data_IF_812211986803
#
_entry.id   IF_812211986803
#
_cell.length_a   1.000
_cell.length_b   1.000
_cell.length_c   1.000
_cell.angle_alpha   90.00
_cell.angle_beta   90.00
_cell.angle_gamma   90.00
#
_symmetry.space_group_name_H-M   'P 1'
#
loop_
_entity.id
_entity.type
_entity.pdbx_description
1 polymer ?
#
# COMPACT_ATOMS: atom_id res chain seq x y z
N UNK A 1 -47.05 -21.58 -43.00
CA UNK A 1 -45.79 -20.53 -42.67
C UNK A 1 -45.96 -20.82 -41.05
N UNK A 2 -44.68 -21.48 -40.78
CA UNK A 2 -44.09 -22.17 -39.70
C UNK A 2 -43.16 -21.06 -38.49
N UNK A 3 -43.95 -20.50 -38.01
CA UNK A 3 -42.84 -19.42 -36.50
C UNK A 3 -41.98 -20.22 -35.64
N UNK A 4 -40.59 -19.90 -35.89
CA UNK A 4 -39.72 -21.26 -35.55
C UNK A 4 -39.34 -19.66 -33.85
N UNK A 5 -39.52 -20.09 -32.95
CA UNK A 5 -39.03 -18.77 -31.58
C UNK A 5 -38.23 -19.45 -31.27
N UNK A 6 -37.12 -19.03 -31.18
CA UNK A 6 -35.62 -19.21 -30.76
C UNK A 6 -35.96 -18.63 -29.01
N UNK A 7 -35.68 -19.99 -28.29
CA UNK A 7 -35.46 -19.51 -27.05
C UNK A 7 -34.24 -19.38 -26.77
N UNK A 8 -34.12 -18.09 -26.43
CA UNK A 8 -32.86 -17.26 -25.58
C UNK A 8 -32.62 -18.02 -24.30
N UNK A 9 -31.53 -18.86 -24.54
CA UNK A 9 -30.58 -19.10 -23.01
C UNK A 9 -30.29 -18.09 -22.48
N UNK A 10 -31.17 -17.84 -20.78
CA UNK A 10 -30.04 -16.71 -20.22
C UNK A 10 -29.05 -17.44 -19.00
N UNK A 11 -28.26 -17.20 -19.55
CA UNK A 11 -26.87 -17.83 -18.93
C UNK A 11 -27.15 -17.51 -17.24
N UNK A 12 -26.77 -18.22 -16.43
CA UNK A 12 -27.16 -18.16 -14.91
C UNK A 12 -25.58 -17.89 -14.88
N UNK A 13 -25.56 -16.38 -14.30
CA UNK A 13 -24.10 -16.39 -14.10
C UNK A 13 -24.00 -16.85 -12.52
N UNK A 14 -23.23 -17.89 -12.35
CA UNK A 14 -23.08 -18.61 -11.17
C UNK A 14 -21.98 -17.59 -10.58
N UNK A 15 -22.07 -17.00 -9.40
CA UNK A 15 -21.88 -15.95 -8.28
C UNK A 15 -20.79 -16.74 -7.58
N UNK A 16 -19.60 -17.70 -7.47
CA UNK A 16 -18.96 -18.20 -7.06
C UNK A 16 -19.07 -17.80 -5.28
N UNK A 17 -19.09 -18.57 -3.89
CA UNK A 17 -19.64 -18.00 -2.96
C UNK A 17 -17.64 -17.31 -2.77
N UNK A 18 -18.09 -16.07 -1.69
CA UNK A 18 -16.70 -15.72 -1.69
C UNK A 18 -15.78 -15.51 -0.16
N UNK A 19 -14.94 -15.54 -0.06
CA UNK A 19 -14.54 -15.79 1.50
C UNK A 19 -13.30 -14.28 1.92
N UNK A 20 -13.96 -13.27 2.94
CA UNK A 20 -12.60 -12.35 2.90
C UNK A 20 -11.41 -12.79 3.54
N UNK A 21 -10.58 -12.83 3.52
CA UNK A 21 -8.95 -13.01 3.85
C UNK A 21 -8.24 -11.81 3.85
N UNK A 22 -7.61 -11.86 4.91
CA UNK A 22 -6.39 -11.14 5.17
C UNK A 22 -5.10 -11.51 5.00
N UNK A 23 -3.92 -10.73 4.26
CA UNK A 23 -2.95 -10.89 3.66
C UNK A 23 -1.65 -9.99 4.41
N UNK A 24 -0.83 -10.58 5.17
CA UNK A 24 0.29 -9.83 6.38
C UNK A 24 1.38 -9.97 5.65
N UNK A 25 2.22 -8.95 6.30
CA UNK A 25 4.18 -9.49 5.77
C UNK A 25 4.46 -9.37 7.26
N UNK A 26 4.97 -10.57 7.36
CA UNK A 26 6.11 -10.63 8.61
C UNK A 26 7.47 -9.94 8.30
N UNK A 27 7.89 -8.92 8.48
CA UNK A 27 9.27 -8.02 8.04
C UNK A 27 10.25 -9.03 8.60
N UNK A 28 10.41 -9.66 9.64
CA UNK A 28 11.94 -10.42 10.07
C UNK A 28 11.62 -11.08 9.89
N UNK A 29 10.90 -12.05 9.61
CA UNK A 29 11.28 -13.39 9.46
C UNK A 29 11.03 -13.71 7.57
N UNK A 30 10.42 -12.66 7.18
CA UNK A 30 9.89 -12.69 5.71
C UNK A 30 9.35 -13.46 5.20
N UNK A 31 8.26 -13.52 5.86
CA UNK A 31 6.97 -14.58 5.64
C UNK A 31 5.82 -13.59 4.86
N UNK A 32 4.90 -14.53 4.39
CA UNK A 32 3.31 -13.68 3.84
C UNK A 32 2.37 -14.44 5.14
N UNK A 33 1.99 -14.07 5.71
CA UNK A 33 0.95 -14.64 6.61
C UNK A 33 -0.44 -14.12 6.17
N UNK A 34 -1.84 -15.09 6.54
CA UNK A 34 -3.34 -15.01 5.69
C UNK A 34 -3.70 -15.37 6.72
N UNK A 35 -5.08 -14.68 7.02
CA UNK A 35 -5.94 -15.34 8.32
C UNK A 35 -7.38 -14.91 7.94
N UNK A 36 -8.50 -15.30 8.14
CA UNK A 36 -9.75 -14.57 8.19
C UNK A 36 -9.75 -13.32 8.92
N UNK A 37 -11.02 -12.64 8.06
CA UNK A 37 -11.13 -10.94 8.88
C UNK A 37 -11.13 -10.58 10.48
N UNK A 38 -11.33 -11.81 11.39
CA UNK A 38 -11.79 -12.15 12.99
C UNK A 38 -10.10 -12.70 13.39
N UNK A 39 -9.04 -12.74 12.24
CA UNK A 39 -7.56 -13.43 12.75
C UNK A 39 -7.72 -14.74 12.97
N UNK A 40 -9.01 -15.26 13.23
CA UNK A 40 -8.70 -16.95 13.22
C UNK A 40 -7.80 -17.50 11.39
N UNK A 41 -7.72 -18.19 11.38
CA UNK A 41 -7.44 -19.34 10.46
C UNK A 41 -5.69 -19.08 10.14
N UNK A 42 -4.79 -18.63 10.99
CA UNK A 42 -3.19 -18.00 10.52
C UNK A 42 -2.78 -19.08 10.20
N UNK A 43 -2.65 -18.78 8.77
CA UNK A 43 -1.44 -19.51 8.15
C UNK A 43 0.03 -19.04 7.51
N UNK A 44 0.79 -19.21 7.37
CA UNK A 44 2.12 -18.72 5.98
C UNK A 44 2.20 -19.42 4.99
N UNK A 45 1.45 -18.61 4.26
CA UNK A 45 1.20 -18.83 2.82
C UNK A 45 2.60 -19.14 1.89
N UNK A 46 4.11 -18.01 2.17
CA UNK A 46 4.49 -17.95 1.78
C UNK A 46 6.04 -17.84 3.09
N UNK A 47 6.81 -19.03 3.12
CA UNK A 47 7.62 -19.29 4.55
C UNK A 47 8.98 -18.47 4.07
N UNK A 48 9.68 -18.38 4.63
CA UNK A 48 11.20 -17.55 4.49
C UNK A 48 12.28 -17.30 3.45
N UNK A 49 12.84 -16.39 3.28
CA UNK A 49 13.79 -16.19 2.68
C UNK A 49 13.34 -14.51 1.78
N UNK A 50 12.17 -14.16 2.33
CA UNK A 50 12.16 -12.73 1.99
C UNK A 50 12.78 -11.73 2.66
N UNK A 51 13.68 -10.89 1.99
CA UNK A 51 14.45 -9.83 2.86
C UNK A 51 13.63 -9.28 2.96
N UNK A 52 13.54 -8.87 3.89
CA UNK A 52 12.25 -7.24 4.80
C UNK A 52 11.23 -6.98 3.72
N UNK A 53 10.25 -7.87 3.46
CA UNK A 53 8.98 -7.85 2.82
C UNK A 53 8.56 -6.52 3.58
N UNK A 54 7.16 -5.54 2.56
CA UNK A 54 7.21 -4.27 2.91
C UNK A 54 5.67 -4.22 2.72
N UNK A 55 5.69 -3.76 1.51
CA UNK A 55 4.32 -3.67 1.44
C UNK A 55 3.41 -4.60 0.23
N UNK A 56 1.95 -4.75 0.28
CA UNK A 56 0.93 -6.11 -0.38
C UNK A 56 -0.68 -5.65 -1.00
N UNK A 57 -0.75 -6.03 -2.20
CA UNK A 57 -1.54 -6.10 -2.44
C UNK A 57 -2.55 -6.86 -3.18
N UNK A 58 -3.91 -7.34 -3.06
CA UNK A 58 -4.05 -8.29 -3.70
C UNK A 58 -5.13 -8.02 -4.67
N UNK A 59 -4.82 -8.77 -5.77
CA UNK A 59 -6.10 -9.32 -7.15
C UNK A 59 -6.64 -10.71 -7.06
N UNK A 60 -7.53 -10.21 -6.66
CA UNK A 60 -8.77 -11.53 -6.31
C UNK A 60 -9.08 -12.11 -7.63
N UNK A 61 -9.74 -11.10 -9.00
CA UNK A 61 -10.22 -12.03 -9.58
C UNK A 61 -9.06 -12.53 -10.40
N UNK A 62 -7.69 -12.09 -10.31
CA UNK A 62 -6.49 -13.04 -11.15
C UNK A 62 -6.36 -13.78 -9.92
N UNK A 63 -6.80 -14.05 -9.20
CA UNK A 63 -5.77 -14.74 -8.49
C UNK A 63 -4.54 -14.60 -8.06
N UNK A 64 -4.21 -13.87 -8.01
CA UNK A 64 -2.67 -13.49 -7.32
C UNK A 64 -2.68 -12.31 -5.64
N UNK A 65 -1.56 -12.21 -5.61
CA UNK A 65 -1.02 -11.57 -4.56
C UNK A 65 0.28 -11.07 -5.11
N UNK A 66 0.80 -9.42 -5.03
CA UNK A 66 1.75 -8.80 -5.04
C UNK A 66 2.60 -8.51 -3.82
N UNK A 67 3.77 -8.20 -3.57
CA UNK A 67 4.68 -7.79 -2.36
C UNK A 67 6.01 -7.34 -2.82
N UNK A 68 6.29 -6.12 -2.12
CA UNK A 68 7.61 -5.82 -1.89
C UNK A 68 8.68 -6.30 -1.17
N UNK A 69 9.84 -6.73 -1.91
CA UNK A 69 11.12 -7.20 -0.82
C UNK A 69 11.72 -5.57 -1.06
N UNK A 70 12.29 -5.33 0.24
CA UNK A 70 13.47 -3.75 0.81
C UNK A 70 14.55 -4.61 -0.06
N UNK A 71 14.94 -6.03 0.29
CA UNK A 71 16.43 -6.38 0.27
C UNK A 71 17.59 -5.92 1.41
N UNK A 72 18.51 -5.51 1.04
CA UNK A 72 19.86 -5.00 1.89
C UNK A 72 18.80 -3.01 1.61
N UNK A 73 19.39 -2.28 2.51
CA UNK A 73 19.01 -1.55 2.84
C UNK A 73 20.16 -0.24 2.20
N UNK A 74 21.28 -1.11 2.05
CA UNK A 74 23.10 -0.32 1.46
C UNK A 74 22.89 -0.57 -0.09
N UNK A 75 22.25 -1.49 -0.45
CA UNK A 75 22.44 -2.52 -1.72
C UNK A 75 20.99 -2.15 -2.68
N UNK A 76 21.39 -2.54 -3.73
CA UNK A 76 20.55 -2.17 -4.84
C UNK A 76 19.93 -3.58 -5.49
N UNK A 77 19.12 -3.91 -4.22
CA UNK A 77 18.82 -5.59 -4.35
C UNK A 77 17.72 -5.86 -3.63
N UNK A 78 16.07 -4.73 -4.00
CA UNK A 78 15.03 -4.96 -4.07
C UNK A 78 14.21 -4.95 -5.10
N UNK A 79 13.17 -6.03 -5.04
CA UNK A 79 12.36 -6.69 -6.15
C UNK A 79 10.54 -6.77 -5.69
N UNK A 80 9.79 -6.91 -6.36
CA UNK A 80 8.42 -7.21 -6.53
C UNK A 80 8.21 -8.53 -6.96
N UNK A 81 7.69 -9.23 -6.04
CA UNK A 81 6.91 -10.65 -6.46
C UNK A 81 5.62 -10.88 -6.46
N UNK A 82 5.40 -11.51 -6.76
CA UNK A 82 3.58 -12.30 -7.24
C UNK A 82 3.81 -13.95 -6.53
N UNK A 83 2.57 -14.18 -6.32
CA UNK A 83 2.22 -15.40 -5.85
C UNK A 83 0.93 -15.51 -6.17
N UNK A 84 0.31 -17.12 -6.38
CA UNK A 84 -1.04 -17.27 -6.76
C UNK A 84 -1.53 -16.70 -5.13
N UNK A 85 -2.73 -16.86 -4.52
CA UNK A 85 -3.74 -16.42 -3.13
C UNK A 85 -3.03 -17.38 -2.19
N UNK A 86 -2.77 -18.97 -2.83
CA UNK A 86 -1.79 -19.90 -1.51
C UNK A 86 -0.88 -19.70 -1.42
N UNK A 87 -0.23 -18.81 -1.75
CA UNK A 87 1.83 -18.37 -1.95
C UNK A 87 2.33 -19.71 -3.07
N UNK A 88 1.61 -19.96 -3.78
CA UNK A 88 2.48 -20.81 -5.43
C UNK A 88 2.96 -20.30 -6.07
N UNK A 89 3.45 -20.97 -7.31
CA UNK A 89 3.60 -20.14 -8.39
C UNK A 89 4.52 -18.90 -7.93
N UNK A 90 5.56 -18.84 -7.42
CA UNK A 90 6.22 -17.83 -6.97
C UNK A 90 7.02 -16.95 -8.35
N UNK A 91 6.71 -15.68 -8.36
CA UNK A 91 7.48 -14.93 -9.46
C UNK A 91 8.11 -14.12 -9.50
N UNK A 92 9.04 -13.32 -9.62
CA UNK A 92 9.69 -12.29 -9.80
C UNK A 92 8.73 -11.43 -10.85
N UNK A 93 8.12 -10.07 -10.50
CA UNK A 93 7.91 -9.32 -10.86
C UNK A 93 8.93 -8.01 -11.54
N UNK A 94 9.28 -7.44 -10.81
CA UNK A 94 10.70 -6.85 -10.52
C UNK A 94 11.81 -7.23 -9.99
N UNK A 95 12.65 -7.90 -10.73
CA UNK A 95 13.82 -8.52 -10.10
C UNK A 95 14.98 -7.67 -9.51
N UNK A 96 15.44 -8.52 -8.73
CA UNK A 96 16.86 -7.68 -7.69
C UNK A 96 17.51 -6.59 -8.86
N UNK A 97 17.29 -5.62 -8.21
CA UNK A 97 18.00 -4.45 -8.91
C UNK A 97 17.69 -3.91 -9.79
N UNK A 98 16.11 -4.38 -9.99
CA UNK A 98 15.22 -3.25 -10.81
C UNK A 98 14.46 -2.12 -9.87
N UNK A 99 14.80 -2.06 -8.40
CA UNK A 99 14.38 -1.52 -7.33
C UNK A 99 14.81 -1.32 -6.31
N UNK A 100 15.24 -0.33 -5.70
CA UNK A 100 16.73 0.00 -5.22
C UNK A 100 16.00 -0.56 -3.30
N UNK A 101 15.01 -0.42 -2.49
CA UNK A 101 14.18 -0.47 -1.25
C UNK A 101 13.17 -0.54 -1.52
N UNK A 102 12.46 -1.06 -2.33
CA UNK A 102 10.68 -0.39 -2.45
C UNK A 102 10.03 -0.73 -0.92
N UNK A 103 8.98 -0.03 -0.89
CA UNK A 103 8.02 -0.03 0.13
C UNK A 103 6.49 -0.02 -0.18
N UNK A 104 5.57 0.41 0.28
CA UNK A 104 4.28 0.00 0.06
C UNK A 104 3.70 0.41 -1.57
N UNK A 105 2.83 -0.18 -1.92
CA UNK A 105 2.93 -0.78 -3.44
C UNK A 105 1.17 -0.75 -3.56
N UNK A 106 0.75 -0.27 -4.46
CA UNK A 106 -0.69 -0.48 -5.07
C UNK A 106 -0.72 -1.28 -6.30
N UNK A 107 -2.02 -1.49 -6.51
CA UNK A 107 -2.82 -1.98 -8.02
C UNK A 107 -3.66 -1.02 -8.34
N UNK A 108 -3.26 -0.82 -9.56
CA UNK A 108 -4.15 -0.02 -10.73
C UNK A 108 -4.46 -1.29 -11.61
N UNK A 109 -5.70 -1.55 -11.56
CA UNK A 109 -6.54 -3.37 -12.08
C UNK A 109 -6.81 -2.52 -13.05
N UNK A 110 -7.71 -1.72 -13.45
CA UNK A 110 -7.86 -0.76 -14.80
C UNK A 110 -6.80 -0.71 -15.65
N UNK A 111 -5.81 -0.28 -15.29
CA UNK A 111 -4.42 0.03 -16.25
C UNK A 111 -3.77 -1.08 -16.44
N UNK A 112 -3.70 -2.32 -15.60
CA UNK A 112 -3.01 -3.18 -15.62
C UNK A 112 -1.50 -3.13 -14.84
N UNK A 113 -1.63 -2.03 -13.68
CA UNK A 113 -0.38 -1.48 -13.46
C UNK A 113 -0.29 -1.87 -11.76
N UNK A 114 1.55 -1.84 -11.50
CA UNK A 114 1.90 -1.67 -10.08
C UNK A 114 2.63 -0.78 -9.54
N UNK A 115 2.29 0.38 -8.66
CA UNK A 115 2.87 1.46 -8.30
C UNK A 115 3.29 1.65 -7.28
N UNK A 116 4.57 1.73 -6.67
CA UNK A 116 5.70 1.62 -5.35
C UNK A 116 6.08 2.82 -5.19
N UNK A 117 6.73 2.75 -3.87
CA UNK A 117 7.81 3.88 -3.69
C UNK A 117 8.61 3.07 -3.22
N UNK A 118 10.09 3.43 -3.28
CA UNK A 118 11.29 3.16 -3.76
C UNK A 118 12.06 4.41 -2.64
N UNK A 119 11.89 3.85 -1.40
CA UNK A 119 12.57 4.09 -0.49
C UNK A 119 14.01 5.06 -0.17
N UNK A 120 14.80 4.40 -0.32
CA UNK A 120 16.67 4.85 -0.16
C UNK A 120 16.68 4.78 -2.29
N UNK A 121 15.80 4.54 -2.71
CA UNK A 121 15.61 5.19 -4.03
C UNK A 121 15.53 6.64 -4.45
N UNK A 122 14.64 7.21 -3.53
CA UNK A 122 14.00 8.21 -3.54
C UNK A 122 13.27 8.24 -4.51
N UNK A 123 12.78 7.76 -5.03
CA UNK A 123 11.64 7.49 -5.84
C UNK A 123 10.11 6.90 -5.73
N UNK A 124 9.46 7.12 -6.76
CA UNK A 124 8.01 6.79 -7.02
C UNK A 124 8.03 6.15 -8.16
N UNK A 125 7.49 4.96 -8.73
CA UNK A 125 8.02 3.97 -10.00
C UNK A 125 6.80 3.20 -9.99
N UNK A 126 6.58 2.70 -11.26
CA UNK A 126 5.62 2.06 -11.74
C UNK A 126 6.07 0.82 -12.90
N UNK A 127 5.57 0.11 -13.06
CA UNK A 127 5.49 -1.13 -14.05
C UNK A 127 3.72 -1.85 -14.69
N UNK A 128 4.04 -2.40 -15.25
CA UNK A 128 2.97 -3.54 -15.80
C UNK A 128 2.85 -4.19 -15.07
N UNK A 129 1.78 -5.32 -14.81
CA UNK A 129 1.41 -6.54 -14.11
C UNK A 129 2.77 -7.71 -14.35
N UNK A 130 2.99 -7.19 -15.63
CA UNK A 130 4.19 -8.50 -15.99
C UNK A 130 5.39 -8.10 -15.88
N UNK A 131 5.85 -7.14 -15.17
CA UNK A 131 7.47 -6.35 -14.29
C UNK A 131 7.78 -5.66 -15.91
N UNK A 132 7.37 -5.36 -17.26
CA UNK A 132 7.36 -4.85 -18.19
C UNK A 132 7.13 -3.12 -17.80
N UNK A 133 7.74 -2.44 -18.58
CA UNK A 133 7.89 -0.66 -18.73
C UNK A 133 7.93 -0.23 -17.40
N UNK A 134 9.36 -0.49 -16.60
CA UNK A 134 9.40 -0.19 -15.06
C UNK A 134 9.89 1.32 -15.20
N UNK A 135 9.29 2.35 -14.57
CA UNK A 135 9.06 3.48 -15.14
C UNK A 135 9.47 4.57 -13.90
N UNK A 136 10.14 6.23 -13.46
CA UNK A 136 9.94 6.71 -12.36
C UNK A 136 9.11 7.39 -12.97
N UNK A 137 8.18 7.63 -11.93
CA UNK A 137 7.32 8.58 -12.21
C UNK A 137 8.05 10.23 -11.57
N UNK A 138 8.39 9.83 -9.99
CA UNK A 138 9.01 10.91 -9.17
C UNK A 138 10.18 10.57 -9.15
N UNK A 139 11.28 11.50 -9.10
CA UNK A 139 12.67 11.67 -8.48
C UNK A 139 12.97 12.20 -7.31
N UNK A 140 12.72 12.21 -6.40
CA UNK A 140 12.76 13.24 -4.81
C UNK A 140 14.76 13.52 -4.95
N UNK A 141 15.79 12.71 -5.50
CA UNK A 141 17.04 12.96 -5.57
C UNK A 141 17.02 14.28 -6.07
N UNK A 142 16.47 14.46 -7.67
CA UNK A 142 16.67 16.03 -8.05
C UNK A 142 18.27 15.53 -8.98
N UNK A 143 18.54 14.45 -9.23
CA UNK A 143 19.72 13.76 -9.48
C UNK A 143 20.86 13.90 -8.64
N UNK A 144 20.65 13.86 -7.24
CA UNK A 144 21.49 13.75 -6.37
C UNK A 144 22.51 12.34 -6.38
N UNK A 145 23.73 12.00 -6.52
CA UNK A 145 24.51 10.98 -7.14
C UNK A 145 24.73 9.92 -5.73
N UNK A 146 24.15 9.86 -4.89
CA UNK A 146 24.03 9.68 -3.47
C UNK A 146 22.87 8.69 -3.03
N UNK A 147 21.86 7.67 -3.56
CA UNK A 147 20.90 6.79 -3.13
C UNK A 147 20.67 6.82 -1.40
N UNK A 148 19.58 6.98 -1.02
CA UNK A 148 19.69 7.16 0.91
C UNK A 148 20.00 8.15 1.52
N UNK A 149 20.73 8.75 0.96
CA UNK A 149 21.72 9.87 2.15
C UNK A 149 20.45 11.13 3.05
N UNK A 150 19.66 11.34 2.02
CA UNK A 150 18.75 12.03 2.87
C UNK A 150 17.03 11.29 2.95
N UNK A 151 16.98 11.50 4.31
CA UNK A 151 15.87 11.05 4.98
C UNK A 151 14.83 11.43 4.60
N UNK A 152 14.88 12.71 4.44
CA UNK A 152 13.62 13.69 3.89
C UNK A 152 13.31 13.56 2.61
N UNK A 153 13.58 12.84 1.85
CA UNK A 153 13.23 12.69 0.12
C UNK A 153 12.77 10.54 -0.09
N UNK A 154 12.55 10.45 1.59
CA UNK A 154 11.95 8.93 1.39
C UNK A 154 10.75 8.29 1.48
N UNK A 155 10.48 7.65 -0.14
CA UNK A 155 9.21 7.75 -0.35
C UNK A 155 8.63 6.29 0.37
N UNK A 156 7.56 6.47 1.07
CA UNK A 156 7.33 5.46 1.71
C UNK A 156 5.82 4.49 1.17
N UNK A 157 4.65 5.29 1.35
CA UNK A 157 3.36 4.71 1.18
C UNK A 157 2.76 5.21 0.06
N UNK A 158 1.81 4.72 -0.32
CA UNK A 158 1.57 5.05 -1.92
C UNK A 158 0.09 5.12 -1.79
N UNK A 159 -0.70 5.92 -2.41
CA UNK A 159 -2.32 5.92 -2.56
C UNK A 159 -2.73 6.06 -3.88
N UNK A 160 -3.85 5.40 -4.72
CA UNK A 160 -3.86 6.11 -5.99
C UNK A 160 -5.41 6.45 -6.11
N UNK A 161 -5.59 7.69 -6.98
CA UNK A 161 -7.24 8.12 -7.33
C UNK A 161 -6.92 7.59 -8.62
N UNK A 162 -7.34 6.43 -9.27
CA UNK A 162 -7.02 5.76 -10.48
C UNK A 162 -8.30 6.64 -11.52
N UNK A 163 -9.07 6.94 -11.14
CA UNK A 163 -10.39 7.87 -11.92
C UNK A 163 -9.95 9.16 -11.98
N UNK A 164 -9.33 10.10 -10.65
CA UNK A 164 -9.43 11.24 -10.88
C UNK A 164 -7.31 11.32 -11.05
N UNK A 165 -6.64 10.13 -12.06
CA UNK A 165 -5.54 9.86 -12.53
C UNK A 165 -4.76 10.72 -11.57
N UNK A 166 -4.70 10.49 -10.13
CA UNK A 166 -3.81 10.60 -9.02
C UNK A 166 -3.28 9.70 -8.05
N UNK A 167 -2.01 10.88 -8.17
CA UNK A 167 -1.10 9.62 -7.58
C UNK A 167 -0.98 10.47 -6.07
N UNK A 168 -0.86 9.61 -4.58
CA UNK A 168 -0.36 10.14 -3.65
C UNK A 168 0.76 9.57 -2.99
N UNK A 169 1.73 9.92 -2.16
CA UNK A 169 2.86 9.37 -1.09
C UNK A 169 3.20 10.07 0.07
N UNK A 170 3.54 9.20 0.78
CA UNK A 170 4.28 9.93 1.73
C UNK A 170 5.37 10.03 2.24
N UNK A 171 6.31 11.28 2.33
CA UNK A 171 7.75 11.06 2.63
C UNK A 171 7.92 11.35 4.17
N UNK A 172 8.55 10.16 4.93
CA UNK A 172 8.35 9.80 6.47
C UNK A 172 9.33 10.82 6.98
N UNK A 173 10.39 11.53 6.06
CA UNK A 173 11.27 12.20 6.84
C UNK A 173 12.36 11.64 7.67
N UNK A 174 13.51 11.88 8.59
CA UNK A 174 14.45 11.03 9.69
C UNK A 174 13.31 10.99 10.50
N UNK A 175 13.59 9.86 11.32
CA UNK A 175 13.03 9.46 12.81
C UNK A 175 12.73 10.62 13.78
N UNK A 176 11.54 10.51 14.10
CA UNK A 176 11.00 11.72 14.64
C UNK A 176 11.61 13.17 14.85
N UNK A 177 11.75 13.34 13.54
CA UNK A 177 12.03 14.91 13.41
C UNK A 177 11.23 15.84 12.94
N UNK A 178 9.84 15.29 12.72
CA UNK A 178 8.69 16.35 12.73
C UNK A 178 9.18 16.71 11.11
N UNK A 179 9.69 15.82 9.82
CA UNK A 179 9.42 16.55 8.65
C UNK A 179 8.58 15.56 7.98
N UNK A 180 7.81 14.88 8.20
CA UNK A 180 7.18 14.06 7.31
C UNK A 180 6.37 14.59 6.52
N UNK A 181 5.79 14.24 5.41
CA UNK A 181 5.39 14.97 4.46
C UNK A 181 4.70 14.27 3.51
N UNK A 182 3.43 14.21 3.27
CA UNK A 182 2.44 13.82 2.42
C UNK A 182 2.28 14.60 0.53
N UNK A 183 2.23 14.47 -0.48
CA UNK A 183 1.89 14.66 -1.42
C UNK A 183 1.04 13.90 -2.71
N UNK A 184 1.09 14.88 -3.49
CA UNK A 184 0.07 14.49 -5.07
C UNK A 184 0.32 15.03 -5.87
N UNK A 185 0.67 14.00 -6.87
CA UNK A 185 0.25 14.66 -8.46
C UNK A 185 0.10 13.99 -9.48
N UNK A 186 0.40 13.92 -11.14
CA UNK A 186 -0.83 13.55 -11.73
C UNK A 186 -0.01 12.33 -11.92
N UNK A 187 -0.79 10.97 -12.30
CA UNK A 187 -0.01 9.93 -13.12
C UNK A 187 0.88 9.96 -14.31
N UNK A 188 0.77 10.77 -15.23
CA UNK A 188 1.54 11.33 -16.09
C UNK A 188 2.24 12.42 -15.58
N UNK A 189 3.79 12.59 -15.67
CA UNK A 189 4.73 13.58 -16.23
C UNK A 189 4.29 14.38 -17.13
N UNK A 190 4.21 16.14 -16.98
CA UNK A 190 3.73 17.08 -17.99
C UNK A 190 4.88 16.98 -18.85
N UNK A 191 3.75 17.35 -20.25
CA UNK A 191 5.26 17.17 -21.41
C UNK A 191 6.02 18.40 -21.26
N UNK A 192 7.11 17.63 -21.75
CA UNK A 192 8.73 18.53 -21.81
C UNK A 192 9.11 18.12 -20.22
N UNK A 193 8.75 17.50 -19.61
CA UNK A 193 9.17 17.36 -17.99
C UNK A 193 9.84 16.08 -17.67
N UNK A 194 10.71 16.14 -16.89
CA UNK A 194 11.10 14.25 -16.14
C UNK A 194 10.54 14.42 -14.85
N UNK A 195 10.77 13.46 -14.33
CA UNK A 195 10.64 12.34 -12.81
C UNK A 195 11.14 13.61 -11.93
N UNK A 196 12.33 14.12 -12.05
CA UNK A 196 12.81 15.38 -11.36
C UNK A 196 12.74 16.83 -11.16
N UNK A 197 11.98 16.90 -12.27
CA UNK A 197 11.48 18.39 -12.58
C UNK A 197 10.28 18.63 -12.43
N UNK A 198 9.51 17.57 -12.38
CA UNK A 198 8.15 18.03 -12.63
C UNK A 198 7.29 19.21 -11.62
N UNK A 199 6.81 19.47 -12.37
CA UNK A 199 5.89 21.07 -11.32
C UNK A 199 4.78 20.91 -10.90
N UNK A 200 4.07 19.70 -11.35
CA UNK A 200 2.84 19.34 -10.80
C UNK A 200 2.69 18.84 -10.02
N UNK A 201 3.50 18.78 -8.50
CA UNK A 201 3.79 17.97 -7.23
C UNK A 201 3.08 19.51 -6.74
N UNK A 202 2.17 18.92 -5.52
CA UNK A 202 1.15 19.38 -4.50
C UNK A 202 2.09 18.80 -3.27
N UNK A 203 2.30 19.42 -2.52
CA UNK A 203 2.43 19.35 -0.65
C UNK A 203 1.35 19.37 -0.33
N UNK A 204 0.32 18.31 0.27
CA UNK A 204 -0.90 18.45 0.76
C UNK A 204 -0.99 19.05 2.77
N UNK A 205 0.32 18.12 3.09
CA UNK A 205 0.59 18.10 4.49
C UNK A 205 2.17 18.02 4.91
N UNK A 206 2.83 18.84 5.92
CA UNK A 206 4.01 18.86 6.27
C UNK A 206 4.18 19.29 7.57
N UNK A 207 5.73 18.78 8.14
CA UNK A 207 5.45 18.98 9.63
C UNK A 207 4.52 17.55 10.61
N UNK A 208 4.47 16.54 9.78
CA UNK A 208 3.85 15.27 10.45
C UNK A 208 5.27 14.54 10.97
N UNK A 209 4.77 13.63 12.16
CA UNK A 209 5.66 13.05 12.83
C UNK A 209 6.59 12.05 11.75
N UNK A 210 5.86 11.08 11.42
CA UNK A 210 6.34 9.67 10.06
C UNK A 210 5.53 9.31 10.36
N UNK A 211 5.01 9.85 8.91
CA UNK A 211 3.75 9.28 7.45
C UNK A 211 4.55 8.09 7.02
N UNK A 212 3.55 6.51 7.25
CA UNK A 212 4.39 5.55 6.73
C UNK A 212 3.41 5.65 5.82
N UNK A 213 2.08 4.52 5.73
CA UNK A 213 1.10 3.49 4.66
C UNK A 213 0.12 5.13 4.87
N UNK A 214 -0.27 5.11 3.66
CA UNK A 214 -1.49 5.88 2.89
C UNK A 214 -2.92 5.15 1.96
N UNK A 215 -4.07 5.27 2.61
CA UNK A 215 -5.10 4.59 1.75
C UNK A 215 -6.33 6.00 1.22
N UNK A 216 -7.25 5.59 0.77
CA UNK A 216 -8.17 6.88 0.03
C UNK A 216 -9.20 6.20 0.21
N UNK A 217 -10.33 7.04 0.65
CA UNK A 217 -11.69 7.32 0.22
C UNK A 217 -11.77 8.04 -0.78
N UNK A 218 -11.93 7.38 -2.07
CA UNK A 218 -12.18 8.38 -2.90
C UNK A 218 -13.77 9.34 -3.00
N UNK A 219 -14.73 8.24 -2.51
CA UNK A 219 -16.04 8.44 -2.64
C UNK A 219 -16.00 9.57 -1.26
N UNK A 220 -15.84 9.88 -0.20
CA UNK A 220 -16.09 10.56 1.08
C UNK A 220 -14.69 11.58 0.65
N UNK A 221 -13.84 11.55 -0.53
CA UNK A 221 -12.59 12.54 -0.47
C UNK A 221 -12.28 13.05 0.87
N UNK A 222 -11.66 11.67 1.45
CA UNK A 222 -11.14 11.38 2.46
C UNK A 222 -9.02 10.70 2.27
N UNK A 223 -7.89 11.32 2.86
CA UNK A 223 -7.20 10.10 2.79
C UNK A 223 -6.93 9.67 4.40
N UNK A 224 -6.27 8.61 4.44
CA UNK A 224 -6.24 7.74 5.94
C UNK A 224 -4.53 7.58 5.53
N UNK A 225 -4.06 7.32 6.83
CA UNK A 225 -2.69 7.18 6.88
C UNK A 225 -1.64 6.79 8.15
N UNK A 226 -0.95 5.63 7.90
CA UNK A 226 -0.56 5.62 9.62
C UNK A 226 0.58 5.90 9.82
N UNK A 227 1.31 6.79 10.85
CA UNK A 227 2.04 7.58 11.50
C UNK A 227 3.17 6.82 12.71
N UNK A 228 3.91 6.51 12.26
CA UNK A 228 4.80 5.64 13.76
C UNK A 228 5.65 6.69 14.58
N UNK A 229 5.69 8.11 14.06
CA UNK A 229 6.80 8.60 14.65
C UNK A 229 6.30 8.65 16.69
N UNK A 230 6.66 9.58 17.16
CA UNK A 230 6.46 9.56 18.96
C UNK A 230 5.05 10.24 19.15
N UNK A 231 4.41 9.21 20.45
CA UNK A 231 3.29 9.98 21.01
C UNK A 231 3.54 11.16 21.14
N UNK A 232 2.83 12.60 21.42
CA UNK A 232 0.87 12.25 20.77
C UNK A 232 0.75 12.22 19.73
N UNK A 233 1.51 12.49 18.48
CA UNK A 233 0.58 12.57 17.17
C UNK A 233 1.55 11.52 15.99
N UNK A 234 2.38 10.58 16.78
CA UNK A 234 2.49 9.48 16.11
C UNK A 234 2.11 8.22 16.93
N UNK A 235 2.46 7.21 16.28
CA UNK A 235 1.85 5.65 17.08
C UNK A 235 0.37 5.55 16.60
N UNK A 236 -0.25 6.18 15.13
CA UNK A 236 -1.39 6.50 15.04
C UNK A 236 -2.08 6.06 13.83
N UNK A 237 -3.11 6.00 13.89
CA UNK A 237 -3.78 6.28 12.19
C UNK A 237 -4.43 7.69 12.10
N UNK A 238 -4.40 8.58 10.98
CA UNK A 238 -4.78 9.74 11.06
C UNK A 238 -5.73 9.79 9.79
N UNK A 239 -6.80 10.74 9.63
CA UNK A 239 -7.61 11.08 8.62
C UNK A 239 -7.35 12.54 8.21
N UNK A 240 -7.28 13.18 7.32
CA UNK A 240 -7.98 14.24 6.77
C UNK A 240 -8.44 14.62 5.47
N UNK A 241 -9.15 15.40 4.66
CA UNK A 241 -9.49 15.90 3.67
C UNK A 241 -8.17 15.46 2.46
N UNK A 242 -8.77 14.78 1.47
CA UNK A 242 -8.00 14.68 0.11
C UNK A 242 -7.70 16.21 -0.67
N UNK A 243 -8.36 17.06 -0.74
CA UNK A 243 -8.34 18.45 -0.88
C UNK A 243 -8.48 19.50 0.45
N UNK A 244 -7.40 19.50 1.25
CA UNK A 244 -7.41 20.17 2.41
C UNK A 244 -6.92 21.73 1.96
N UNK A 245 -8.09 22.14 2.19
CA UNK A 245 -8.15 23.92 1.80
C UNK A 245 -6.26 24.66 2.23
N UNK A 246 -6.06 25.35 1.78
CA UNK A 246 -5.12 26.03 1.78
C UNK A 246 -4.95 27.07 2.93
N UNK A 247 -5.78 28.16 2.91
CA UNK A 247 -5.94 28.84 4.10
C UNK A 247 -6.41 28.44 4.81
N UNK A 248 -6.90 27.52 5.63
CA UNK A 248 -7.48 27.09 6.82
C UNK A 248 -7.20 25.62 7.43
N UNK A 249 -6.23 24.97 7.13
CA UNK A 249 -6.13 23.40 6.86
C UNK A 249 -5.97 23.08 8.90
N UNK A 250 -6.77 22.56 8.79
CA UNK A 250 -6.97 21.78 10.47
C UNK A 250 -6.26 20.75 10.02
N UNK A 251 -5.63 20.83 11.40
CA UNK A 251 -4.67 19.34 11.69
C UNK A 251 -5.24 18.13 11.19
N UNK A 252 -4.55 17.06 10.92
CA UNK A 252 -5.21 15.99 10.35
C UNK A 252 -5.96 15.50 11.93
N UNK A 253 -7.30 14.77 11.73
CA UNK A 253 -8.12 13.77 12.66
C UNK A 253 -7.50 12.80 12.99
N UNK A 254 -6.64 12.29 14.29
CA UNK A 254 -6.34 10.88 15.14
C UNK A 254 -7.74 10.29 14.87
N UNK A 255 -7.94 9.23 14.59
CA UNK A 255 -8.76 7.88 14.72
C UNK A 255 -8.45 6.65 15.40
N UNK A 256 -6.78 6.63 15.41
CA UNK A 256 -6.38 5.51 16.32
C UNK A 256 -5.03 6.10 17.15
N UNK A 257 -4.73 5.64 18.29
CA UNK A 257 -3.63 5.94 19.14
C UNK A 257 -3.61 4.17 19.80
N UNK A 258 -1.92 5.04 20.53
CA UNK A 258 -1.16 3.56 20.74
C UNK A 258 -0.99 2.58 19.79
N UNK A 259 -0.56 2.56 18.76
CA UNK A 259 0.60 1.57 17.94
C UNK A 259 1.25 1.32 18.12
N UNK A 260 2.11 0.06 18.11
CA UNK A 260 3.70 -0.33 18.68
C UNK A 260 4.21 -0.15 16.61
N UNK A 261 4.73 1.45 16.27
CA UNK A 261 5.42 1.63 15.03
C UNK A 261 4.09 1.33 14.19
N UNK A 262 2.97 1.84 13.65
CA UNK A 262 2.39 1.54 12.70
C UNK A 262 2.70 1.46 11.69
N UNK A 263 3.11 0.73 10.57
CA UNK A 263 2.90 0.29 9.63
C UNK A 263 2.00 0.09 8.48
N UNK A 264 1.03 -1.10 7.72
CA UNK A 264 0.08 -1.09 6.99
C UNK A 264 -1.05 -0.40 7.54
N UNK A 265 -1.76 -0.28 6.38
CA UNK A 265 -2.90 0.08 6.10
C UNK A 265 -4.06 -0.53 5.01
N UNK A 266 -5.19 -0.44 5.22
CA UNK A 266 -6.11 -0.81 4.52
C UNK A 266 -7.29 -0.91 4.53
N UNK A 267 -8.11 0.04 3.75
CA UNK A 267 -9.58 0.93 4.14
C UNK A 267 -10.01 -0.28 3.39
N UNK A 268 -11.32 -1.30 3.77
CA UNK A 268 -12.41 -1.72 3.64
C UNK A 268 -13.36 -1.18 3.56
N UNK A 269 -13.77 -0.38 2.52
CA UNK A 269 -14.74 0.43 2.31
C UNK A 269 -16.40 -0.03 2.26
N UNK A 270 -16.06 -1.17 1.32
CA UNK A 270 -17.18 -1.89 1.48
C UNK A 270 -17.97 -2.41 3.02
N UNK A 271 -17.17 -2.87 3.56
CA UNK A 271 -17.72 -3.06 5.22
C UNK A 271 -17.53 -1.23 5.88
N UNK A 272 -17.09 -0.67 5.36
CA UNK A 272 -16.92 0.68 6.62
C UNK A 272 -15.51 0.27 7.40
N UNK A 273 -14.94 -0.33 7.45
CA UNK A 273 -13.48 -0.70 8.81
C UNK A 273 -12.76 -0.23 7.97
N UNK A 274 -11.37 -0.75 8.10
CA UNK A 274 -10.03 -0.69 8.13
C UNK A 274 -9.26 -1.95 9.13
N UNK A 275 -8.25 -2.18 8.33
CA UNK A 275 -7.09 -3.05 8.68
C UNK A 275 -5.96 -2.12 9.07
N UNK A 276 -5.32 -2.24 10.52
CA UNK A 276 -3.63 -2.02 10.97
C UNK A 276 -2.43 -2.75 11.02
N UNK A 277 -1.80 -2.39 11.05
CA UNK A 277 -0.62 -3.24 11.29
C UNK A 277 0.68 -2.73 11.41
N UNK A 278 0.95 -3.23 12.69
CA UNK A 278 2.37 -2.78 13.33
C UNK A 278 3.44 -3.49 13.61
N UNK A 279 4.95 -3.03 13.49
CA UNK A 279 6.04 -3.39 14.28
C UNK A 279 6.08 -4.72 15.78
N UNK A 280 4.85 -3.92 16.01
CA UNK A 280 5.04 -5.18 17.42
C UNK A 280 4.37 -6.36 17.10
N UNK A 281 3.74 -6.65 15.99
CA UNK A 281 3.29 -7.75 15.85
C UNK A 281 1.87 -8.18 15.78
N UNK A 282 1.15 -6.85 15.68
CA UNK A 282 0.06 -6.64 15.37
C UNK A 282 -0.80 -6.22 14.51
N UNK A 283 -1.82 -7.18 14.35
CA UNK A 283 -3.25 -6.54 13.50
C UNK A 283 -4.37 -5.75 14.82
N UNK A 284 -4.70 -4.96 14.01
CA UNK A 284 -6.25 -4.36 14.29
C UNK A 284 -7.36 -4.27 13.43
N UNK A 285 -8.66 -4.37 13.18
CA UNK A 285 -9.65 -3.48 12.75
C UNK A 285 -10.27 -2.71 13.76
N UNK A 286 -10.75 -1.69 13.16
CA UNK A 286 -11.69 -0.84 13.89
C UNK A 286 -12.47 -0.15 11.90
N UNK A 287 -13.96 0.62 12.84
CA UNK A 287 -14.40 1.21 12.23
C UNK A 287 -13.70 2.32 11.41
N UNK A 288 -14.01 3.11 9.90
CA UNK A 288 -13.19 4.01 9.27
C UNK A 288 -13.43 5.27 10.46
N UNK A 289 -14.52 5.56 11.76
CA UNK A 289 -14.27 6.45 12.68
C UNK A 289 -13.06 6.16 13.59
N UNK A 290 -12.54 4.99 13.73
CA UNK A 290 -11.63 4.66 14.40
C UNK A 290 -12.65 3.88 16.01
N UNK A 291 -13.57 3.74 15.84
CA UNK A 291 -14.50 3.08 16.98
C UNK A 291 -14.15 1.76 16.73
N UNK A 292 -14.45 0.49 17.37
CA UNK A 292 -14.91 -0.49 17.81
C UNK A 292 -13.58 -1.56 17.37
N UNK A 293 -12.59 -0.50 17.64
CA UNK A 293 -11.19 -1.41 17.83
C UNK A 293 -11.23 -2.37 18.07
N UNK A 294 -10.28 -3.53 17.69
CA UNK A 294 -9.91 -4.89 18.06
C UNK A 294 -8.61 -5.52 17.58
N UNK A 295 -8.00 -5.99 18.19
CA UNK A 295 -6.99 -6.50 18.03
C UNK A 295 -7.39 -7.87 17.47
N UNK A 296 -6.48 -8.35 16.11
CA UNK A 296 -6.67 -9.67 15.74
C UNK A 296 -5.84 -10.50 15.46
N UNK A 297 -4.39 -10.30 15.26
CA UNK A 297 -3.72 -10.62 15.94
C UNK A 297 -2.37 -10.20 17.07
N UNK A 298 -1.73 -10.52 17.39
CA UNK A 298 -0.95 -10.28 18.89
C UNK A 298 0.36 -11.00 18.65
N UNK A 299 1.63 -10.32 18.46
CA UNK A 299 2.78 -10.56 18.61
C UNK A 299 3.30 -11.63 17.64
N UNK A 300 3.24 -11.46 16.51
CA UNK A 300 3.23 -12.27 15.28
C UNK A 300 4.61 -11.79 14.56
N UNK A 301 5.58 -11.31 14.78
CA UNK A 301 6.61 -10.41 14.54
C UNK A 301 6.52 -9.37 14.23
N UNK A 302 7.47 -8.74 13.59
CA UNK A 302 7.54 -7.48 12.91
C UNK A 302 6.71 -7.20 11.61
N UNK A 303 5.21 -6.79 11.83
CA UNK A 303 4.42 -6.38 11.23
C UNK A 303 4.35 -5.52 10.20
N UNK A 304 4.31 -5.66 8.68
CA UNK A 304 4.57 -4.62 8.04
C UNK A 304 3.31 -3.95 6.95
N UNK A 305 3.53 -4.51 5.47
CA UNK A 305 2.03 -4.34 4.83
C UNK A 305 0.79 -5.34 5.25
N UNK A 306 -0.47 -4.69 5.14
CA UNK A 306 -1.49 -5.62 4.96
C UNK A 306 -2.75 -5.56 3.84
N UNK A 307 -3.50 -6.33 3.38
CA UNK A 307 -4.43 -6.35 2.56
C UNK A 307 -5.36 -6.88 2.76
N UNK A 308 -6.29 -7.06 2.36
CA UNK A 308 -7.92 -7.34 2.67
C UNK A 308 -8.52 -7.82 1.27
N UNK A 309 -8.77 -9.17 0.82
CA UNK A 309 -9.62 -9.09 -0.46
C UNK A 309 -10.98 -10.39 -0.08
N UNK A 310 -12.35 -10.29 -0.90
CA UNK A 310 -12.55 -11.02 -0.90
C UNK A 310 -12.39 -12.00 -1.68
N UNK A 311 -11.88 -13.49 -1.88
CA UNK A 311 -11.34 -14.69 -2.40
C UNK A 311 -12.07 -15.80 -2.32
N UNK A 312 -12.04 -16.28 -3.87
CA UNK A 312 -13.36 -17.50 -3.81
C UNK A 312 -13.07 -18.19 -2.95
N UNK A 313 -13.82 -19.29 -2.69
CA UNK A 313 -13.89 -20.45 -1.90
C UNK A 313 -13.19 -21.29 -2.38
N UNK A 314 -12.21 -22.04 -1.69
CA UNK A 314 -11.14 -23.03 -2.38
C UNK A 314 -9.89 -22.88 -2.91
N UNK A 315 -9.85 -21.36 -2.67
CA UNK A 315 -8.43 -20.83 -3.90
C UNK A 315 -7.52 -20.72 -1.90
#
# INVERSE_FOLDING_TARGET
MSSSAAKSKSSKVTTSATVGRLFVLDLSDGRVLSCQPDGSDLKTIVSEGRRLPDGIVVDAEAGHIYWTNMGSLKANDGSIERADLDGKNLTHIVPPGGTFTPKQLQLDKKNGRLYWCDREGMRVMRCNLDGSKIETLVDSSRGESRPGSDATKWCVGIALDVDGEKLYWTQKGPDNAGRGRIFRTNFEIPKGQTPADRNDIEVLFENLPEPIDLDLDVASRMMYWTDRGDPPRGNTVNRAPMDPATANRKDPEIVLKNLMEGIGLFLDLKNARMFVSDLGGNVYSANLDGSNMKTLLFAQGNLAGVAYAEIPTGS
#
